data_IF_137123860904
#
_entry.id   IF_137123860904
#
_cell.length_a   1.000
_cell.length_b   1.000
_cell.length_c   1.000
_cell.angle_alpha   90.00
_cell.angle_beta   90.00
_cell.angle_gamma   90.00
#
_symmetry.space_group_name_H-M   'P 1'
#
loop_
_entity.id
_entity.type
_entity.pdbx_description
1 polymer ?
#
# COMPACT_ATOMS: atom_id res chain seq x y z
N UNK A 1 1.00 17.05 1.00
CA UNK A 1 1.29 16.01 2.43
C UNK A 1 0.86 14.61 1.76
N UNK A 2 -0.43 14.25 1.80
CA UNK A 2 -0.33 12.76 1.56
C UNK A 2 0.09 12.70 -0.04
N UNK A 3 0.64 13.39 -0.92
CA UNK A 3 1.40 12.84 -2.27
C UNK A 3 2.81 12.31 -1.45
N UNK A 4 3.21 12.82 -0.74
CA UNK A 4 4.88 13.04 0.28
C UNK A 4 4.56 11.24 0.48
N UNK A 5 3.43 10.90 1.50
CA UNK A 5 3.48 9.74 2.10
C UNK A 5 2.98 8.70 1.22
N UNK A 6 2.35 8.65 0.14
CA UNK A 6 2.58 8.00 -0.94
C UNK A 6 3.93 7.44 -1.49
N UNK A 7 4.38 8.62 -2.20
CA UNK A 7 5.90 8.42 -2.46
C UNK A 7 6.61 7.94 -1.54
N UNK A 8 6.70 7.86 0.09
CA UNK A 8 7.55 7.06 0.96
C UNK A 8 7.19 5.75 1.15
N UNK A 9 5.79 5.37 0.86
CA UNK A 9 5.63 3.88 0.72
C UNK A 9 6.26 2.95 -0.69
N UNK A 10 6.00 3.81 -1.71
CA UNK A 10 6.57 3.20 -3.19
C UNK A 10 8.36 3.29 -3.00
N UNK A 11 9.17 3.92 -2.37
CA UNK A 11 10.09 3.80 -1.83
C UNK A 11 10.81 2.59 -0.84
N UNK A 12 9.91 2.65 0.10
CA UNK A 12 10.04 1.88 0.80
C UNK A 12 9.49 0.39 0.42
N UNK A 13 9.18 0.02 -0.27
CA UNK A 13 8.58 -1.18 -1.36
C UNK A 13 9.73 -1.71 -2.19
N UNK A 14 10.54 -0.25 -2.76
CA UNK A 14 11.33 -0.42 -3.75
C UNK A 14 12.72 -1.12 -3.10
N UNK A 15 12.85 -0.23 -1.88
CA UNK A 15 13.67 -1.32 -0.92
C UNK A 15 13.99 -2.28 -0.56
N UNK A 16 12.44 -2.83 -0.06
CA UNK A 16 12.65 -4.09 -0.09
C UNK A 16 12.72 -5.38 -1.02
N UNK A 17 11.98 -4.86 -2.40
CA UNK A 17 12.55 -5.66 -3.40
C UNK A 17 14.29 -5.44 -3.35
N UNK A 18 14.70 -4.58 -3.27
CA UNK A 18 16.48 -3.99 -3.20
C UNK A 18 17.05 -5.26 -2.32
N UNK A 19 16.86 -4.84 -1.39
CA UNK A 19 17.59 -5.39 -0.26
C UNK A 19 17.45 -7.05 0.48
N UNK A 20 16.20 -7.07 0.60
CA UNK A 20 15.51 -8.42 1.36
C UNK A 20 15.05 -9.15 0.41
N UNK A 21 15.79 -9.32 -0.89
CA UNK A 21 16.01 -10.50 -1.54
C UNK A 21 16.00 -12.18 -1.55
N UNK A 22 15.97 -12.13 -0.39
CA UNK A 22 16.32 -13.38 0.27
C UNK A 22 14.83 -13.71 0.49
N UNK A 23 13.77 -12.92 1.33
CA UNK A 23 12.59 -13.13 1.47
C UNK A 23 11.61 -13.68 0.49
N UNK A 24 10.59 -15.03 0.58
CA UNK A 24 10.15 -15.16 -0.07
C UNK A 24 8.49 -13.65 -0.22
N UNK A 25 8.50 -13.21 0.56
CA UNK A 25 7.50 -11.90 1.01
C UNK A 25 7.79 -10.60 0.29
N UNK A 26 9.22 -10.42 0.09
CA UNK A 26 9.64 -9.71 -0.71
C UNK A 26 9.50 -9.58 -2.19
N UNK A 27 9.23 -10.65 -2.63
CA UNK A 27 8.86 -11.02 -3.96
C UNK A 27 6.90 -10.90 -3.89
N UNK A 28 6.37 -10.64 -3.47
CA UNK A 28 5.08 -10.62 -3.78
C UNK A 28 4.91 -9.10 -3.41
N UNK A 29 5.48 -7.53 -2.57
CA UNK A 29 5.46 -6.80 -2.36
C UNK A 29 5.04 -6.10 -3.56
N UNK A 30 5.41 -6.37 -4.96
CA UNK A 30 4.82 -5.86 -6.20
C UNK A 30 3.66 -5.52 -6.61
N UNK A 31 2.66 -6.44 -5.56
CA UNK A 31 0.58 -6.98 -5.73
C UNK A 31 0.56 -5.35 -5.39
N UNK A 32 1.48 -4.49 -4.39
CA UNK A 32 0.65 -3.41 -3.60
C UNK A 32 0.77 -1.39 -4.97
N UNK A 33 1.40 -2.10 -5.91
CA UNK A 33 1.70 -1.24 -6.83
C UNK A 33 0.29 -0.24 -7.18
N UNK A 34 -0.09 -1.33 -7.75
CA UNK A 34 -1.22 -1.04 -8.64
C UNK A 34 -3.07 -0.36 -7.69
N UNK A 35 -2.72 -0.68 -6.48
CA UNK A 35 -3.23 -0.09 -5.33
C UNK A 35 -2.85 1.92 -5.04
N UNK A 36 -1.16 1.78 -4.97
CA UNK A 36 -0.61 2.98 -4.25
C UNK A 36 -0.86 3.95 -6.01
N UNK A 37 -1.26 3.46 -6.86
CA UNK A 37 -1.23 3.98 -8.36
C UNK A 37 -2.44 5.01 -8.36
N UNK A 38 -3.49 3.85 -7.73
CA UNK A 38 -5.14 3.97 -7.63
C UNK A 38 -5.15 5.50 -6.55
N UNK A 39 -4.58 5.48 -5.01
CA UNK A 39 -4.54 6.58 -4.11
C UNK A 39 -3.41 8.00 -4.66
N UNK A 40 -2.45 7.89 -5.52
CA UNK A 40 -1.49 8.71 -5.98
C UNK A 40 -2.97 9.38 -7.46
N UNK A 41 -3.48 8.75 -8.45
CA UNK A 41 -4.27 9.52 -8.83
C UNK A 41 -5.46 10.25 -8.61
N UNK A 42 -5.94 9.68 -7.40
CA UNK A 42 -6.99 10.30 -6.32
C UNK A 42 -6.99 11.66 -6.05
N UNK A 43 -5.33 11.77 -5.13
CA UNK A 43 -4.62 12.91 -4.99
C UNK A 43 -4.50 13.81 -5.88
N UNK A 44 -4.20 13.63 -6.78
CA UNK A 44 -3.58 14.48 -7.70
C UNK A 44 -4.94 15.05 -8.66
N UNK A 45 -6.20 14.19 -8.79
CA UNK A 45 -7.19 15.43 -8.84
C UNK A 45 -8.51 15.33 -8.11
N UNK A 46 -7.58 15.63 -6.72
CA UNK A 46 -8.35 16.13 -5.26
C UNK A 46 -9.81 15.60 -5.74
N UNK A 47 -9.70 14.29 -5.90
CA UNK A 47 -10.96 13.29 -5.69
C UNK A 47 -11.55 13.09 -4.16
N UNK A 48 -12.19 13.31 -3.12
CA UNK A 48 -12.45 12.70 -1.87
C UNK A 48 -13.32 11.24 -2.27
N UNK A 49 -14.22 10.92 -3.16
CA UNK A 49 -14.82 9.84 -3.06
C UNK A 49 -13.72 8.98 -3.27
N UNK A 50 -13.13 9.14 -4.82
CA UNK A 50 -11.83 8.13 -5.31
C UNK A 50 -11.28 7.79 -4.59
N UNK A 51 -10.30 8.78 -3.88
CA UNK A 51 -9.28 8.86 -2.45
C UNK A 51 -9.78 8.07 -1.56
N UNK A 52 -11.08 7.93 -0.94
CA UNK A 52 -11.77 6.95 0.24
C UNK A 52 -11.71 6.19 -0.59
N UNK A 53 -11.99 5.32 -1.74
CA UNK A 53 -12.27 3.66 -2.47
C UNK A 53 -10.83 3.27 -2.74
N UNK A 54 -9.91 3.78 -2.88
CA UNK A 54 -8.68 3.95 -3.49
C UNK A 54 -7.46 3.53 -2.18
N UNK A 55 -8.05 4.25 -1.15
CA UNK A 55 -7.31 3.73 0.29
C UNK A 55 -7.64 2.56 0.94
N UNK A 56 -9.30 2.12 0.56
CA UNK A 56 -9.69 1.16 0.99
C UNK A 56 -8.92 0.28 0.76
N UNK A 57 -8.94 0.36 -1.30
CA UNK A 57 -8.33 -0.70 -1.89
C UNK A 57 -6.65 -1.06 -1.47
N UNK A 58 -6.35 -0.40 -1.30
CA UNK A 58 -5.04 -0.32 -0.81
C UNK A 58 -4.37 -0.94 1.11
N UNK A 59 -5.15 -0.74 1.70
CA UNK A 59 -5.94 -1.11 2.68
C UNK A 59 -5.66 -2.52 2.71
N UNK A 60 -6.91 -3.49 1.90
CA UNK A 60 -7.12 -4.52 1.30
C UNK A 60 -5.80 -5.32 0.72
N UNK A 61 -5.00 -4.15 0.12
CA UNK A 61 -3.98 -4.80 -0.77
C UNK A 61 -2.74 -5.45 0.29
N UNK A 62 -2.46 -4.70 1.34
CA UNK A 62 -1.68 -5.02 2.74
C UNK A 62 -1.98 -6.09 3.14
N UNK A 63 -3.63 -5.95 3.72
CA UNK A 63 -4.08 -7.10 4.36
C UNK A 63 -3.96 -8.17 3.70
N UNK A 64 -4.27 -8.57 2.22
CA UNK A 64 -3.78 -9.63 1.73
C UNK A 64 -2.39 -9.80 1.40
N UNK A 65 -1.44 -8.92 1.44
CA UNK A 65 -0.08 -9.60 1.23
C UNK A 65 0.30 -9.92 2.56
N UNK A 66 -0.22 -9.81 3.72
CA UNK A 66 0.47 -10.32 4.95
C UNK A 66 -0.04 -11.36 5.45
N UNK A 67 -1.67 -11.91 5.15
CA UNK A 67 -2.35 -12.90 4.61
C UNK A 67 -1.87 -14.14 4.24
N UNK A 68 -1.31 -14.10 3.03
CA UNK A 68 -0.69 -14.90 1.91
C UNK A 68 0.59 -15.14 2.59
N UNK A 69 1.74 -14.09 2.99
CA UNK A 69 2.81 -14.25 3.61
C UNK A 69 2.77 -14.45 4.71
N UNK A 70 1.59 -15.25 5.62
CA UNK A 70 1.69 -15.44 6.62
C UNK A 70 2.32 -13.98 8.11
N UNK A 71 2.60 -13.25 7.70
CA UNK A 71 2.36 -11.81 8.46
C UNK A 71 1.53 -11.47 9.76
N UNK A 72 2.06 -11.44 10.92
CA UNK A 72 0.84 -11.12 11.90
C UNK A 72 0.03 -9.73 11.55
N UNK A 73 -1.47 -9.88 11.39
CA UNK A 73 -2.43 -8.90 11.06
C UNK A 73 -1.35 -7.83 12.06
N UNK A 74 -1.00 -6.53 11.92
CA UNK A 74 -1.38 -5.60 12.03
C UNK A 74 -3.15 -5.18 11.36
N UNK A 75 -4.11 -4.84 12.33
CA UNK A 75 -5.10 -4.22 11.76
C UNK A 75 -4.85 -2.68 11.47
N UNK A 76 -4.96 -2.47 10.49
CA UNK A 76 -5.24 -1.15 10.21
C UNK A 76 -6.46 -0.40 10.45
N UNK A 77 -6.57 -0.79 11.21
CA UNK A 77 -8.18 -0.19 12.39
C UNK A 77 -8.35 1.43 12.09
N UNK A 78 -8.64 2.80 10.68
CA UNK A 78 -8.31 3.32 11.17
C UNK A 78 -10.38 3.75 11.38
N UNK A 79 -10.34 3.80 12.46
CA UNK A 79 -11.72 4.58 12.63
C UNK A 79 -11.71 5.67 11.65
N UNK A 80 -12.97 5.48 11.02
CA UNK A 80 -14.26 6.23 10.24
C UNK A 80 -13.90 7.80 11.11
N UNK A 81 -13.51 8.62 11.27
CA UNK A 81 -13.82 10.48 11.61
C UNK A 81 -13.68 10.88 10.35
#
# INVERSE_FOLDING_TARGET
>A
MADFEINKIKEELKDIQKYETNRPESEMTPMINPALDSVSKALQKQNLVHFKSSFNFLTKTCDNCHRETKHEFQTCTFLAI
#
